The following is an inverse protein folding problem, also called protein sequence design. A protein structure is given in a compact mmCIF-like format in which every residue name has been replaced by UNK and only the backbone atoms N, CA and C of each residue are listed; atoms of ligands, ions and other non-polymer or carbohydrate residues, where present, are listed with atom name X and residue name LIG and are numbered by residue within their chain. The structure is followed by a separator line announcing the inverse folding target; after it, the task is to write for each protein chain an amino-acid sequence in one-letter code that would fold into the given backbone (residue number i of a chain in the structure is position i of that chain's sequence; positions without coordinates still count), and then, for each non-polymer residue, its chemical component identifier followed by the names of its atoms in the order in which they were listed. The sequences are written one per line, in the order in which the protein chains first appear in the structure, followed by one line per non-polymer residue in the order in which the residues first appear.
data_IF_009036873665
#
_entry.id   IF_009036873665
#
_cell.length_a   1.000
_cell.length_b   1.000
_cell.length_c   1.000
_cell.angle_alpha   90.00
_cell.angle_beta   90.00
_cell.angle_gamma   90.00
#
_symmetry.space_group_name_H-M   'P 1'
#
loop_
_entity.id
_entity.type
_entity.pdbx_description
1 polymer ?
#
# COMPACT_ATOMS: atom_id res chain seq x y z
N UNK A 1 2.66 13.26 -43.95
CA UNK A 1 3.46 13.80 -42.42
C UNK A 1 2.36 13.84 -41.47
N UNK A 2 1.26 14.07 -41.96
CA UNK A 2 0.21 14.31 -41.24
C UNK A 2 -0.67 13.10 -40.28
N UNK A 3 -0.63 11.75 -40.73
CA UNK A 3 -0.82 10.60 -40.91
C UNK A 3 0.46 10.02 -39.79
N UNK A 4 1.68 9.94 -40.04
CA UNK A 4 2.69 9.56 -39.10
C UNK A 4 2.93 10.61 -37.96
N UNK A 5 2.70 11.85 -38.31
CA UNK A 5 2.47 12.51 -36.25
C UNK A 5 1.10 12.42 -35.74
N UNK A 6 0.27 11.42 -36.24
CA UNK A 6 -1.17 11.46 -36.15
C UNK A 6 -0.92 9.99 -34.83
N UNK A 7 -0.12 9.41 -35.93
CA UNK A 7 -0.07 7.48 -35.06
C UNK A 7 1.14 7.98 -33.70
N UNK A 8 1.89 9.02 -33.80
CA UNK A 8 3.22 8.93 -32.94
C UNK A 8 2.52 9.43 -31.81
N UNK A 9 1.44 10.15 -31.92
CA UNK A 9 0.56 11.02 -31.00
C UNK A 9 -0.03 9.67 -29.87
N UNK A 10 -0.39 8.77 -30.48
CA UNK A 10 -1.51 7.74 -30.51
C UNK A 10 -0.51 6.98 -29.65
N UNK A 11 0.59 6.01 -30.04
CA UNK A 11 1.75 5.94 -29.48
C UNK A 11 2.21 6.04 -28.24
N UNK A 12 2.33 7.29 -28.15
CA UNK A 12 2.98 8.49 -27.01
C UNK A 12 2.23 8.54 -25.58
N UNK A 13 0.33 8.62 -26.37
CA UNK A 13 -0.80 8.81 -25.34
C UNK A 13 -0.73 7.21 -24.61
N UNK A 14 -0.95 5.81 -25.87
CA UNK A 14 -0.50 4.50 -25.02
C UNK A 14 0.54 4.44 -23.85
N UNK A 15 1.53 4.74 -24.61
CA UNK A 15 2.70 4.59 -23.20
C UNK A 15 2.89 5.27 -21.96
N UNK A 16 1.96 6.79 -22.00
CA UNK A 16 1.49 7.21 -20.65
C UNK A 16 0.74 6.59 -19.98
N UNK A 17 -0.45 5.49 -20.87
CA UNK A 17 -1.29 4.93 -20.00
C UNK A 17 -0.97 3.77 -18.85
N UNK A 18 0.11 3.66 -19.53
CA UNK A 18 0.57 2.23 -18.64
C UNK A 18 0.87 2.79 -17.11
N UNK A 19 1.60 4.17 -16.94
CA UNK A 19 2.31 4.34 -15.95
C UNK A 19 1.39 4.25 -14.80
N UNK A 20 0.26 4.23 -14.53
CA UNK A 20 -1.00 3.71 -13.55
C UNK A 20 -1.28 2.59 -13.12
N UNK A 21 -0.78 1.62 -14.00
CA UNK A 21 -0.91 0.57 -14.54
C UNK A 21 -0.39 -0.30 -12.83
N UNK A 22 0.63 -0.07 -12.44
CA UNK A 22 0.92 -0.51 -10.89
C UNK A 22 -0.12 -0.24 -9.91
N UNK A 23 -0.49 1.28 -9.77
CA UNK A 23 -1.30 1.78 -8.91
C UNK A 23 -2.72 0.72 -8.94
N UNK A 24 -3.48 0.79 -10.27
CA UNK A 24 -4.25 0.47 -10.35
C UNK A 24 -4.31 -1.35 -10.16
N UNK A 25 -3.58 -1.72 -10.04
CA UNK A 25 -3.42 -3.11 -9.86
C UNK A 25 -2.74 -3.35 -8.21
N UNK A 26 -2.60 -2.83 -7.34
CA UNK A 26 -2.16 -2.95 -5.88
C UNK A 26 -3.93 -2.53 -5.40
N UNK A 27 -4.33 -1.46 -5.95
CA UNK A 27 -6.26 -0.99 -5.62
C UNK A 27 -6.56 -1.91 -5.50
N UNK A 28 -6.56 -3.14 -7.15
CA UNK A 28 -7.74 -3.86 -7.38
C UNK A 28 -7.15 -5.25 -6.43
N UNK A 29 -6.47 -5.47 -6.28
CA UNK A 29 -5.65 -6.67 -5.26
C UNK A 29 -5.34 -6.29 -3.25
N UNK A 30 -5.93 -5.51 -3.11
CA UNK A 30 -5.68 -4.68 -1.57
C UNK A 30 -5.80 -5.65 -0.68
N UNK A 31 -7.37 -6.54 -0.90
CA UNK A 31 -7.43 -7.87 -0.18
C UNK A 31 -6.17 -9.05 -0.05
N UNK A 32 -5.41 -9.30 -0.88
CA UNK A 32 -4.08 -9.84 -0.80
C UNK A 32 -3.14 -9.85 0.08
N UNK A 33 -3.74 -8.28 0.65
CA UNK A 33 -2.07 -8.17 2.45
C UNK A 33 -3.39 -8.73 3.08
N UNK A 34 -2.06 -9.66 3.71
CA UNK A 34 -2.64 -10.37 4.67
C UNK A 34 -2.20 -9.35 6.14
N UNK A 35 -2.81 -9.16 7.03
CA UNK A 35 -2.20 -8.59 8.24
C UNK A 35 -2.71 -9.94 9.98
N UNK A 36 -2.05 -9.15 10.77
CA UNK A 36 -2.25 -10.26 12.00
C UNK A 36 -1.73 -9.26 13.13
N UNK A 37 -3.13 -9.09 14.16
CA UNK A 37 -3.13 -8.42 15.47
C UNK A 37 -2.69 -9.36 16.75
N UNK A 38 -2.02 -8.52 17.51
CA UNK A 38 -1.70 -9.25 18.48
C UNK A 38 -1.26 -8.29 19.31
N UNK A 39 -1.84 -8.59 20.74
CA UNK A 39 -2.67 -9.69 20.88
C UNK A 39 -4.17 -9.55 20.63
N UNK A 40 -4.86 -10.62 20.06
CA UNK A 40 -6.24 -11.05 19.35
C UNK A 40 -7.24 -10.10 20.53
N UNK A 41 -7.13 -10.72 21.99
CA UNK A 41 -8.35 -10.27 23.05
C UNK A 41 -7.31 -8.92 23.20
N UNK A 42 -8.41 -7.92 23.15
CA UNK A 42 -7.52 -6.50 23.29
C UNK A 42 -7.58 -6.25 24.65
N UNK A 43 -6.54 -5.73 25.72
CA UNK A 43 -6.67 -5.75 26.97
C UNK A 43 -5.94 -4.36 27.45
N UNK A 44 -6.69 -3.63 28.48
CA UNK A 44 -6.26 -2.78 29.01
C UNK A 44 -5.22 -2.87 30.28
N UNK A 45 -3.71 -2.16 30.16
CA UNK A 45 -3.38 -2.01 31.08
C UNK A 45 -2.79 -0.90 31.37
N UNK A 46 -2.80 -0.48 32.51
CA UNK A 46 -2.52 1.44 33.51
C UNK A 46 -3.08 2.29 32.34
N UNK A 47 -4.77 1.81 31.33
CA UNK A 47 -5.23 3.13 30.64
C UNK A 47 -4.85 3.00 29.36
N UNK A 48 -3.88 1.86 28.93
CA UNK A 48 -3.09 1.85 27.45
C UNK A 48 -3.82 0.22 27.00
N UNK A 49 -3.79 0.34 25.62
CA UNK A 49 -4.24 -0.68 25.00
C UNK A 49 -3.18 -1.12 24.00
N UNK A 50 -1.86 -1.95 24.44
CA UNK A 50 -0.60 -2.15 23.63
C UNK A 50 -1.50 -3.33 22.51
N UNK A 51 -1.19 -2.70 21.23
CA UNK A 51 -1.73 -3.61 19.82
C UNK A 51 0.02 -3.51 18.60
N UNK A 52 0.35 -4.71 18.20
CA UNK A 52 1.13 -5.00 17.51
C UNK A 52 0.28 -5.61 16.43
N UNK A 53 0.43 -4.96 15.24
CA UNK A 53 -0.20 -4.86 13.72
C UNK A 53 0.80 -5.21 12.81
N UNK A 54 0.78 -6.68 12.23
CA UNK A 54 1.82 -7.01 11.61
C UNK A 54 1.45 -7.41 10.02
N UNK A 55 1.34 -6.46 9.07
CA UNK A 55 1.06 -6.91 7.35
C UNK A 55 2.47 -7.31 6.66
N UNK A 56 1.84 -8.41 5.52
CA UNK A 56 2.12 -8.80 5.05
C UNK A 56 1.89 -9.13 3.72
N UNK A 57 2.88 -8.84 2.63
CA UNK A 57 2.97 -7.76 1.10
C UNK A 57 3.00 -9.35 0.25
N UNK A 58 2.74 -9.98 -0.47
CA UNK A 58 2.87 -11.10 -0.99
C UNK A 58 3.79 -10.49 -2.52
N UNK A 59 4.40 -11.65 -2.79
CA UNK A 59 5.43 -11.21 -4.22
C UNK A 59 4.68 -10.14 -5.11
N UNK A 60 5.24 -9.81 -5.56
CA UNK A 60 4.81 -8.99 -7.33
C UNK A 60 3.58 -7.86 -7.04
N UNK A 61 3.25 -7.41 -5.39
CA UNK A 61 2.47 -6.60 -4.90
C UNK A 61 2.56 -5.25 -5.69
N UNK A 62 3.30 -5.19 -4.40
CA UNK A 62 3.73 -3.53 -4.20
C UNK A 62 4.92 -3.35 -5.37
N UNK A 63 4.21 -1.61 -5.85
CA UNK A 63 4.56 -1.37 -7.13
C UNK A 63 5.84 -1.14 -6.36
N UNK A 64 7.24 -1.43 -7.23
CA UNK A 64 8.61 -0.15 -7.06
C UNK A 64 8.48 1.38 -7.01
N UNK A 65 8.01 2.10 -7.22
CA UNK A 65 7.53 3.46 -7.57
C UNK A 65 6.47 4.12 -7.00
N UNK A 66 5.75 3.51 -5.61
CA UNK A 66 4.38 3.58 -5.11
C UNK A 66 5.02 3.72 -3.53
N UNK A 67 4.33 4.58 -3.11
CA UNK A 67 4.06 4.83 -1.64
C UNK A 67 2.79 4.56 -0.96
N UNK A 68 2.95 3.81 0.23
CA UNK A 68 1.55 3.67 0.86
C UNK A 68 1.67 3.76 2.27
N UNK A 69 0.73 4.49 2.58
CA UNK A 69 -0.08 4.70 3.78
C UNK A 69 -0.83 3.72 4.77
N UNK A 70 -0.52 3.07 5.41
CA UNK A 70 -1.17 1.84 6.17
C UNK A 70 -1.34 2.74 7.66
N UNK A 71 -3.00 2.95 7.52
CA UNK A 71 -3.55 3.43 8.92
C UNK A 71 -4.57 2.59 9.56
N UNK A 72 -4.24 2.13 10.57
CA UNK A 72 -5.30 1.13 11.60
C UNK A 72 -6.71 1.68 12.22
N UNK A 73 -7.50 1.02 12.09
CA UNK A 73 -8.63 1.72 12.19
C UNK A 73 -9.46 0.66 13.41
N UNK A 74 -9.83 0.90 14.01
CA UNK A 74 -10.57 -0.18 15.61
C UNK A 74 -12.62 0.23 14.91
N UNK A 75 -12.43 -0.76 14.81
CA UNK A 75 -14.17 -0.83 14.31
C UNK A 75 -14.80 -1.21 15.23
N UNK A 76 -16.15 -0.94 16.05
CA UNK A 76 -16.83 -1.25 17.02
C UNK A 76 -18.36 -0.85 16.73
N UNK A 77 -19.38 -1.61 17.26
CA UNK A 77 -20.95 -1.40 17.06
C UNK A 77 -21.25 0.10 16.66
N UNK A 78 -20.88 1.24 16.77
CA UNK A 78 -20.89 2.45 16.47
C UNK A 78 -20.43 2.96 15.83
N UNK A 79 -19.26 2.29 15.22
CA UNK A 79 -18.54 3.40 14.22
C UNK A 79 -17.20 2.59 13.98
N UNK A 80 -16.20 4.10 13.76
CA UNK A 80 -14.77 3.73 13.81
C UNK A 80 -14.03 4.50 13.99
N UNK A 81 -13.11 4.71 14.45
CA UNK A 81 -11.85 5.29 15.02
C UNK A 81 -10.36 5.09 14.47
N UNK A 82 -9.96 6.27 13.24
CA UNK A 82 -8.34 5.86 13.32
C UNK A 82 -7.80 6.16 13.61
N UNK A 83 -6.26 5.70 14.12
CA UNK A 83 -4.97 5.68 14.32
C UNK A 83 -4.47 6.38 14.23
N UNK A 84 -3.82 7.47 14.77
CA UNK A 84 -2.74 8.90 14.45
C UNK A 84 -1.04 8.16 14.11
N UNK A 85 -1.48 6.90 14.62
CA UNK A 85 0.10 5.88 14.17
C UNK A 85 -0.50 5.27 13.00
N UNK A 86 0.38 5.87 11.62
CA UNK A 86 0.61 5.50 10.52
C UNK A 86 1.53 4.82 10.42
N UNK A 87 1.71 3.59 9.70
CA UNK A 87 2.77 3.22 8.88
C UNK A 87 3.21 3.70 7.43
N UNK A 88 4.06 4.00 7.20
CA UNK A 88 4.55 4.38 5.50
C UNK A 88 5.53 3.55 5.04
N UNK A 89 5.00 3.24 3.99
CA UNK A 89 6.04 2.04 3.18
C UNK A 89 6.35 3.00 1.87
N UNK A 90 6.98 2.25 0.97
CA UNK A 90 7.64 2.58 -0.45
C UNK A 90 8.05 1.74 -1.12
N UNK A 91 7.93 1.27 -2.27
CA UNK A 91 8.63 0.88 -3.18
C UNK A 91 10.14 1.27 -3.26
N UNK A 92 11.04 0.22 -3.75
CA UNK A 92 12.73 0.26 -3.96
C UNK A 92 12.85 1.22 -4.94
N UNK A 93 12.29 1.64 -5.78
CA UNK A 93 12.62 2.99 -6.25
C UNK A 93 12.22 4.08 -6.20
N UNK A 94 11.81 4.28 -4.79
CA UNK A 94 11.19 5.29 -4.01
C UNK A 94 12.60 6.44 -3.25
N UNK A 95 12.79 7.57 -3.90
CA UNK A 95 14.34 8.03 -2.96
C UNK A 95 13.40 8.57 -1.82
N UNK A 96 12.70 7.99 -1.09
CA UNK A 96 12.21 8.83 0.41
C UNK A 96 12.96 7.83 1.41
N UNK A 97 12.86 8.08 2.83
CA UNK A 97 12.98 6.92 4.02
C UNK A 97 12.18 6.63 4.59
N UNK A 98 11.52 5.72 4.07
CA UNK A 98 10.37 4.60 4.62
C UNK A 98 10.44 3.55 4.48
N UNK A 99 10.37 2.56 4.82
CA UNK A 99 10.45 0.97 5.20
C UNK A 99 10.14 0.87 3.89
N UNK A 100 11.06 0.01 3.35
CA UNK A 100 10.51 -0.42 1.58
C UNK A 100 10.06 -1.58 1.64
N UNK A 101 9.29 -1.84 0.91
CA UNK A 101 8.81 -3.32 0.37
C UNK A 101 9.02 -3.71 -0.68
N UNK A 102 9.77 -4.94 -0.93
CA UNK A 102 11.05 -4.93 -2.34
C UNK A 102 9.31 -5.74 -3.08
N UNK A 103 10.10 -5.73 -4.56
CA UNK A 103 8.78 -6.26 -5.71
C UNK A 103 8.44 -7.86 -5.28
N UNK A 104 9.36 -8.79 -4.75
CA UNK A 104 9.69 -10.04 -4.09
C UNK A 104 8.68 -10.03 -2.86
N UNK A 105 8.18 -9.35 -2.10
CA UNK A 105 7.09 -9.23 -1.45
C UNK A 105 7.80 -8.18 0.47
N UNK A 106 7.43 -8.54 1.34
CA UNK A 106 8.16 -8.10 2.59
C UNK A 106 6.71 -7.82 3.83
N UNK A 107 7.28 -7.60 4.96
CA UNK A 107 6.02 -7.32 5.60
C UNK A 107 6.63 -6.06 6.47
N UNK A 108 6.04 -5.28 7.07
CA UNK A 108 6.05 -4.19 8.56
C UNK A 108 5.08 -4.71 9.93
N UNK A 109 5.91 -4.18 10.95
CA UNK A 109 5.10 -4.77 12.22
C UNK A 109 5.14 -3.34 13.04
#
# INVERSE_FOLDING_TARGET
MKKIKSYFILILAAVIMTGCSGLNKMKKNAGLIQYEVTPQVLETHAGLVNVTIKGVFPEKYFDKKATLTATPVLTYANGETAFDRVQILQGEKVQANNQVITYAGGNFN
#
